data_IF_097024623109
#
_entry.id   IF_097024623109
#
_cell.length_a   1.000
_cell.length_b   1.000
_cell.length_c   1.000
_cell.angle_alpha   90.00
_cell.angle_beta   90.00
_cell.angle_gamma   90.00
#
_symmetry.space_group_name_H-M   'P 1'
#
loop_
_entity.id
_entity.type
_entity.pdbx_description
1 polymer ?
#
# COMPACT_ATOMS: atom_id res chain seq x y z
N UNK A 1 -86.85 15.13 93.05
CA UNK A 1 -87.63 14.09 93.90
C UNK A 1 -89.11 14.49 93.27
N UNK A 2 -89.68 13.24 93.10
CA UNK A 2 -91.46 13.13 92.88
C UNK A 2 -91.67 14.95 92.48
N UNK A 3 -92.88 14.57 91.19
CA UNK A 3 -93.93 14.01 91.50
C UNK A 3 -94.42 13.88 90.13
N UNK A 4 -95.44 12.94 89.90
CA UNK A 4 -96.68 12.67 89.02
C UNK A 4 -97.51 14.31 88.13
N UNK A 5 -98.13 13.88 86.76
CA UNK A 5 -98.62 12.99 86.10
C UNK A 5 -100.02 13.40 85.48
N UNK A 6 -100.53 12.38 84.49
CA UNK A 6 -102.05 12.80 84.09
C UNK A 6 -102.05 13.55 82.78
N UNK A 7 -102.37 13.46 81.72
CA UNK A 7 -103.04 12.34 80.59
C UNK A 7 -103.51 12.82 80.13
N UNK A 8 -103.54 12.43 78.65
CA UNK A 8 -104.76 12.62 77.46
C UNK A 8 -104.08 11.50 76.01
N UNK A 9 -104.23 10.33 75.97
CA UNK A 9 -105.26 9.73 75.66
C UNK A 9 -105.92 10.25 74.32
N UNK A 10 -105.95 9.85 73.42
CA UNK A 10 -106.93 9.59 72.32
C UNK A 10 -105.82 8.48 70.85
N UNK A 11 -106.08 6.94 71.29
CA UNK A 11 -105.95 6.38 70.15
C UNK A 11 -106.86 6.23 68.94
N UNK A 12 -106.56 5.81 67.59
CA UNK A 12 -107.24 4.97 66.95
C UNK A 12 -106.86 5.33 65.35
N UNK A 13 -105.88 4.45 64.33
CA UNK A 13 -106.22 3.56 63.81
C UNK A 13 -106.65 3.78 62.23
N UNK A 14 -105.95 3.41 61.16
CA UNK A 14 -105.24 1.78 60.97
C UNK A 14 -104.91 2.09 59.46
N UNK A 15 -104.03 0.83 59.64
CA UNK A 15 -103.49 0.26 58.57
C UNK A 15 -102.81 0.62 57.17
N UNK A 16 -101.52 0.20 56.97
CA UNK A 16 -101.02 -0.70 55.61
C UNK A 16 -101.25 0.35 54.78
N UNK A 17 -100.02 0.39 53.78
CA UNK A 17 -99.52 0.38 52.65
C UNK A 17 -98.38 0.08 51.91
N UNK A 18 -98.52 -1.12 51.51
CA UNK A 18 -97.22 -1.69 51.49
C UNK A 18 -95.68 -1.26 50.70
N UNK A 19 -94.75 -2.06 50.67
CA UNK A 19 -93.39 -1.40 49.92
C UNK A 19 -93.61 -2.00 48.88
N UNK A 20 -92.81 -0.71 47.70
CA UNK A 20 -92.25 -1.13 46.43
C UNK A 20 -90.97 -1.00 46.37
N UNK A 21 -89.82 -2.27 47.08
CA UNK A 21 -88.72 -2.22 46.59
C UNK A 21 -88.51 -3.04 45.63
N UNK A 22 -88.56 -1.66 44.28
CA UNK A 22 -88.31 -2.28 43.07
C UNK A 22 -86.82 -3.34 43.29
N UNK A 23 -86.78 -4.44 42.98
CA UNK A 23 -86.13 -5.32 42.70
C UNK A 23 -85.59 -5.19 41.55
N UNK A 24 -84.60 -4.04 41.00
CA UNK A 24 -84.06 -4.60 39.90
C UNK A 24 -83.20 -5.96 39.46
N UNK A 25 -83.82 -7.05 39.22
CA UNK A 25 -83.29 -8.21 39.11
C UNK A 25 -82.10 -7.73 37.97
N UNK A 26 -80.91 -7.74 39.02
CA UNK A 26 -79.25 -7.09 38.25
C UNK A 26 -79.23 -8.64 38.01
N UNK A 27 -79.19 -9.64 36.62
CA UNK A 27 -79.17 -10.85 36.17
C UNK A 27 -77.28 -11.30 36.47
N UNK A 28 -77.36 -12.13 36.98
CA UNK A 28 -75.85 -12.44 36.85
C UNK A 28 -75.14 -12.71 35.59
N UNK A 29 -73.55 -12.05 35.42
CA UNK A 29 -73.22 -12.16 34.15
C UNK A 29 -72.59 -13.76 33.97
N UNK A 30 -72.75 -14.19 32.87
CA UNK A 30 -72.55 -15.29 32.42
C UNK A 30 -70.81 -15.23 32.24
N UNK A 31 -70.65 -15.96 32.61
CA UNK A 31 -69.13 -15.96 33.34
C UNK A 31 -68.30 -16.32 31.96
N UNK A 32 -68.53 -16.92 30.66
CA UNK A 32 -67.70 -16.96 29.50
C UNK A 32 -67.93 -15.73 29.05
N UNK A 33 -68.84 -14.46 28.65
CA UNK A 33 -69.28 -13.58 28.51
C UNK A 33 -68.07 -12.80 28.85
N UNK A 34 -67.66 -12.54 30.45
CA UNK A 34 -66.77 -12.00 30.81
C UNK A 34 -65.55 -12.07 30.78
N UNK A 35 -65.62 -13.45 30.50
CA UNK A 35 -63.73 -14.27 30.24
C UNK A 35 -63.81 -13.50 29.01
N UNK A 36 -64.46 -13.75 28.14
CA UNK A 36 -64.59 -12.88 26.67
C UNK A 36 -64.29 -11.50 26.62
N UNK A 37 -65.18 -10.97 27.56
CA UNK A 37 -64.73 -9.44 27.86
C UNK A 37 -63.34 -9.08 28.32
N UNK A 38 -63.16 -9.34 29.19
CA UNK A 38 -61.69 -9.59 29.72
C UNK A 38 -60.68 -9.63 28.51
N UNK A 39 -60.49 -10.75 27.72
CA UNK A 39 -59.97 -10.77 26.73
C UNK A 39 -60.03 -9.95 25.56
N UNK A 40 -61.18 -9.80 24.97
CA UNK A 40 -61.37 -8.68 24.13
C UNK A 40 -60.61 -6.93 24.25
N UNK A 41 -61.14 -6.68 25.77
CA UNK A 41 -60.48 -5.68 26.49
C UNK A 41 -58.97 -5.28 26.60
N UNK A 42 -58.28 -6.78 26.88
CA UNK A 42 -57.30 -6.36 27.23
C UNK A 42 -56.58 -6.54 25.73
N UNK A 43 -57.59 -6.85 24.37
CA UNK A 43 -56.62 -6.56 23.28
C UNK A 43 -56.93 -5.39 22.58
N UNK A 44 -57.84 -4.47 23.13
CA UNK A 44 -58.36 -3.25 22.79
C UNK A 44 -57.45 -2.37 23.56
N UNK A 45 -56.97 -2.50 24.42
CA UNK A 45 -55.67 -2.07 25.51
C UNK A 45 -54.98 -2.23 25.16
N UNK A 46 -54.23 -2.84 24.35
CA UNK A 46 -52.98 -3.45 23.87
C UNK A 46 -52.29 -2.14 22.71
N UNK A 47 -51.75 -1.47 22.92
CA UNK A 47 -51.18 -0.37 21.58
C UNK A 47 -50.54 -1.01 20.14
N UNK A 48 -50.22 -2.73 20.64
CA UNK A 48 -49.66 -2.69 19.23
C UNK A 48 -51.11 -3.63 18.38
N UNK A 49 -51.80 -3.96 19.32
CA UNK A 49 -53.07 -4.74 18.84
C UNK A 49 -53.56 -3.28 18.05
N UNK A 50 -53.80 -2.83 18.93
CA UNK A 50 -54.69 -1.38 18.15
C UNK A 50 -54.48 -0.54 16.81
N UNK A 51 -53.26 -0.77 16.26
CA UNK A 51 -52.04 -0.36 15.64
C UNK A 51 -51.66 -1.33 14.61
N UNK A 52 -51.73 -2.56 14.66
CA UNK A 52 -51.22 -3.46 14.05
C UNK A 52 -52.71 -4.36 13.23
N UNK A 53 -53.28 -4.74 14.13
CA UNK A 53 -54.47 -5.36 14.08
C UNK A 53 -56.10 -5.21 14.16
N UNK A 54 -56.28 -4.14 13.49
CA UNK A 54 -57.57 -2.94 14.09
C UNK A 54 -59.03 -4.04 13.37
N UNK A 55 -58.05 -4.63 12.83
CA UNK A 55 -59.67 -5.49 11.64
C UNK A 55 -59.99 -6.85 12.84
N UNK A 56 -59.02 -7.03 12.63
CA UNK A 56 -58.76 -8.52 13.80
C UNK A 56 -59.52 -8.06 15.23
N UNK A 57 -59.20 -6.94 15.68
CA UNK A 57 -59.71 -6.58 17.00
C UNK A 57 -61.18 -6.17 16.67
N UNK A 58 -61.33 -5.39 15.50
CA UNK A 58 -62.85 -5.05 15.76
C UNK A 58 -63.67 -6.39 15.44
N UNK A 59 -63.58 -7.21 14.83
CA UNK A 59 -63.82 -8.97 14.44
C UNK A 59 -64.31 -9.13 15.98
N UNK A 60 -62.96 -9.04 16.69
CA UNK A 60 -63.41 -9.65 18.67
C UNK A 60 -64.85 -8.78 19.28
N UNK A 61 -64.31 -7.59 18.78
CA UNK A 61 -65.58 -6.28 19.75
C UNK A 61 -66.60 -6.98 19.27
N UNK A 62 -67.24 -6.80 17.91
CA UNK A 62 -68.01 -7.19 17.00
C UNK A 62 -68.76 -8.25 17.59
N UNK A 63 -68.43 -9.56 18.00
CA UNK A 63 -68.15 -10.46 18.02
C UNK A 63 -69.05 -10.81 20.20
N UNK A 64 -68.24 -10.03 20.65
CA UNK A 64 -68.43 -9.99 22.10
C UNK A 64 -69.84 -9.23 22.41
N UNK A 65 -69.92 -8.22 21.07
CA UNK A 65 -71.20 -7.18 21.57
C UNK A 65 -72.44 -7.97 20.91
N UNK A 66 -72.09 -8.87 20.07
CA UNK A 66 -73.22 -10.04 19.93
C UNK A 66 -73.60 -11.12 21.10
N UNK A 67 -72.41 -11.30 21.74
CA UNK A 67 -72.71 -12.25 23.15
C UNK A 67 -73.76 -11.48 23.40
N UNK A 68 -72.82 -10.54 24.28
CA UNK A 68 -73.41 -9.49 25.13
C UNK A 68 -74.95 -9.15 25.05
N UNK A 69 -75.51 -9.19 23.64
CA UNK A 69 -76.86 -8.80 23.34
C UNK A 69 -77.55 -10.27 23.41
N UNK A 70 -77.08 -11.96 23.13
CA UNK A 70 -77.95 -13.06 23.66
C UNK A 70 -77.99 -13.51 24.41
N UNK A 71 -77.02 -12.72 25.54
CA UNK A 71 -77.27 -13.22 26.82
C UNK A 71 -78.48 -12.48 27.82
N UNK A 72 -78.56 -10.90 27.25
CA UNK A 72 -79.04 -10.18 27.95
C UNK A 72 -80.75 -10.04 27.41
N UNK A 73 -80.88 -10.01 25.67
CA UNK A 73 -82.22 -9.87 25.75
C UNK A 73 -82.71 -11.24 25.21
N UNK A 74 -82.36 -12.61 24.30
CA UNK A 74 -82.58 -13.69 24.75
C UNK A 74 -82.19 -14.73 25.64
N UNK A 75 -81.35 -14.37 26.60
CA UNK A 75 -81.64 -15.83 27.27
C UNK A 75 -80.87 -17.00 26.81
N UNK A 76 -80.11 -16.69 25.73
CA UNK A 76 -79.50 -17.96 25.52
C UNK A 76 -78.14 -18.52 25.70
N UNK A 77 -78.40 -19.05 26.78
CA UNK A 77 -76.79 -19.55 27.25
C UNK A 77 -75.95 -20.27 25.95
N UNK A 78 -76.57 -20.96 25.08
CA UNK A 78 -75.91 -22.08 24.53
C UNK A 78 -75.57 -21.01 23.89
N UNK A 79 -75.99 -20.32 23.13
CA UNK A 79 -75.74 -19.01 21.97
C UNK A 79 -74.66 -18.12 22.69
N UNK A 80 -75.18 -17.73 23.34
CA UNK A 80 -73.81 -16.68 24.22
C UNK A 80 -72.60 -17.32 24.49
N UNK A 81 -72.56 -18.52 25.53
CA UNK A 81 -71.14 -19.68 25.09
C UNK A 81 -70.57 -20.00 24.33
N UNK A 82 -70.91 -19.79 22.99
CA UNK A 82 -70.36 -20.15 21.76
C UNK A 82 -70.07 -18.67 21.34
N UNK A 83 -70.64 -17.88 21.50
CA UNK A 83 -70.06 -16.05 20.71
C UNK A 83 -68.91 -15.63 21.44
N UNK A 84 -69.20 -16.21 23.06
CA UNK A 84 -67.97 -15.19 24.01
C UNK A 84 -67.04 -16.19 23.30
N UNK A 85 -66.92 -17.65 23.28
CA UNK A 85 -65.69 -18.58 23.28
C UNK A 85 -65.10 -17.75 21.46
N UNK A 86 -66.11 -17.39 20.77
CA UNK A 86 -65.32 -17.10 19.26
C UNK A 86 -64.54 -15.56 19.35
N UNK A 87 -65.47 -15.04 20.34
CA UNK A 87 -64.89 -13.70 20.69
C UNK A 87 -63.56 -13.29 21.61
N UNK A 88 -63.47 -14.56 22.34
CA UNK A 88 -61.71 -14.61 22.83
C UNK A 88 -60.88 -15.16 22.02
N UNK A 89 -61.79 -16.31 21.00
CA UNK A 89 -60.29 -16.97 19.79
C UNK A 89 -59.84 -15.24 18.78
N UNK A 90 -61.23 -14.60 18.58
CA UNK A 90 -60.83 -13.56 17.54
C UNK A 90 -59.63 -12.71 18.66
N UNK A 91 -59.54 -12.15 19.70
CA UNK A 91 -58.97 -11.38 20.54
C UNK A 91 -57.57 -12.18 20.09
N UNK A 92 -57.23 -13.57 20.78
CA UNK A 92 -55.87 -14.32 20.39
C UNK A 92 -55.74 -13.82 19.03
N UNK A 93 -56.39 -13.90 18.41
CA UNK A 93 -56.16 -13.82 16.94
C UNK A 93 -54.93 -12.32 16.54
N UNK A 94 -56.21 -11.63 16.82
CA UNK A 94 -55.58 -10.31 16.77
C UNK A 94 -54.47 -9.93 17.36
N UNK A 95 -54.41 -10.35 18.65
CA UNK A 95 -52.88 -10.25 19.31
C UNK A 95 -51.42 -11.05 18.61
N UNK A 96 -52.30 -11.75 18.10
CA UNK A 96 -51.24 -12.62 17.63
C UNK A 96 -50.51 -12.07 15.97
N UNK A 97 -51.61 -11.56 15.37
CA UNK A 97 -51.58 -11.13 14.29
C UNK A 97 -50.52 -10.37 14.34
N UNK A 98 -51.49 -8.80 15.22
CA UNK A 98 -50.28 -7.69 15.98
C UNK A 98 -48.81 -8.30 16.14
N UNK A 99 -48.46 -8.66 17.08
CA UNK A 99 -47.07 -9.20 17.12
C UNK A 99 -46.27 -9.96 15.92
N UNK A 100 -47.23 -10.50 15.08
CA UNK A 100 -46.46 -11.16 13.96
C UNK A 100 -46.04 -9.81 13.23
N UNK A 101 -46.72 -9.03 13.18
CA UNK A 101 -46.71 -7.91 12.25
C UNK A 101 -45.32 -6.70 12.41
N UNK A 102 -45.53 -6.07 14.13
CA UNK A 102 -44.06 -6.01 14.55
C UNK A 102 -43.10 -6.51 14.27
N UNK A 103 -42.89 -7.97 14.31
CA UNK A 103 -41.95 -8.80 14.44
C UNK A 103 -41.20 -8.77 12.98
N UNK A 104 -41.77 -8.88 11.87
CA UNK A 104 -41.55 -8.38 10.42
C UNK A 104 -41.47 -7.19 10.05
N UNK A 105 -41.94 -5.92 10.74
CA UNK A 105 -41.22 -4.80 11.04
C UNK A 105 -39.63 -4.58 11.75
N UNK A 106 -39.57 -5.29 12.55
CA UNK A 106 -38.43 -5.33 13.28
C UNK A 106 -37.23 -6.29 12.37
N UNK A 107 -37.52 -7.31 11.56
CA UNK A 107 -37.06 -7.96 10.82
C UNK A 107 -36.82 -7.22 9.57
N UNK A 108 -37.24 -6.53 8.98
CA UNK A 108 -37.19 -5.60 7.53
C UNK A 108 -36.08 -4.63 8.22
N UNK A 109 -36.41 -3.60 9.17
CA UNK A 109 -35.46 -2.84 9.61
C UNK A 109 -34.11 -3.52 9.97
N UNK A 110 -34.22 -4.70 10.61
CA UNK A 110 -32.68 -4.94 10.92
C UNK A 110 -31.96 -5.61 9.74
N UNK A 111 -32.97 -6.08 9.21
CA UNK A 111 -31.81 -6.42 7.43
C UNK A 111 -31.74 -5.66 6.75
N UNK A 112 -32.61 -4.02 6.85
CA UNK A 112 -32.21 -2.71 6.17
C UNK A 112 -30.35 -1.97 6.94
N UNK A 113 -30.66 -2.33 8.38
CA UNK A 113 -28.79 -1.84 8.56
C UNK A 113 -28.32 -2.54 8.81
N UNK A 114 -28.18 -3.66 8.63
CA UNK A 114 -27.96 -5.06 8.32
C UNK A 114 -27.00 -5.02 7.26
N UNK A 115 -27.55 -4.47 6.29
CA UNK A 115 -27.36 -4.48 4.46
C UNK A 115 -26.27 -2.92 4.31
N UNK A 116 -27.35 -1.64 5.11
CA UNK A 116 -26.44 -0.58 5.29
C UNK A 116 -24.51 -0.83 5.68
N UNK A 117 -24.84 -1.70 6.98
CA UNK A 117 -23.40 -1.72 7.48
C UNK A 117 -22.63 -2.35 6.90
N UNK A 118 -23.11 -3.94 6.44
CA UNK A 118 -22.28 -4.07 5.24
C UNK A 118 -21.44 -3.42 4.05
N UNK A 119 -22.55 -2.64 3.35
CA UNK A 119 -22.08 -1.60 1.98
C UNK A 119 -20.92 -0.76 2.41
N UNK A 120 -21.28 0.16 3.88
CA UNK A 120 -20.38 1.20 4.23
C UNK A 120 -18.93 -0.10 4.51
N UNK A 121 -18.81 -1.07 5.19
CA UNK A 121 -17.65 -2.02 5.69
C UNK A 121 -16.80 -2.67 3.93
N UNK A 122 -17.62 -2.48 2.69
CA UNK A 122 -16.79 -3.12 1.48
C UNK A 122 -16.12 -1.73 0.96
N UNK A 123 -17.11 -0.36 1.07
CA UNK A 123 -16.89 0.73 0.62
C UNK A 123 -15.39 1.11 1.85
N UNK A 124 -15.44 1.13 2.70
CA UNK A 124 -14.18 1.84 3.51
C UNK A 124 -13.14 0.44 3.15
N UNK A 125 -13.46 -1.04 2.94
CA UNK A 125 -12.53 -1.57 2.42
C UNK A 125 -12.09 -1.47 0.69
N UNK A 126 -12.78 -1.24 0.19
CA UNK A 126 -12.44 -0.71 -1.09
C UNK A 126 -11.46 0.75 -1.29
N UNK A 127 -11.55 1.28 -0.05
CA UNK A 127 -10.84 2.69 0.13
C UNK A 127 -9.46 2.53 0.84
N UNK A 128 -9.57 1.39 1.72
CA UNK A 128 -8.23 1.35 2.44
C UNK A 128 -7.18 0.48 0.72
N UNK A 129 -7.95 -0.30 -0.02
CA UNK A 129 -6.66 -0.65 -1.04
C UNK A 129 -6.57 -0.45 -2.14
N UNK A 130 -7.43 0.76 -2.43
CA UNK A 130 -7.11 1.81 -3.39
C UNK A 130 -5.94 2.90 -2.92
N UNK A 131 -6.16 3.37 -1.40
CA UNK A 131 -4.93 3.93 -0.63
C UNK A 131 -3.54 2.93 -0.98
N UNK A 132 -3.48 1.69 -0.54
CA UNK A 132 -2.74 0.94 -0.28
C UNK A 132 -2.39 0.97 -1.59
N UNK A 133 -2.71 0.56 -2.90
CA UNK A 133 -2.78 0.54 -4.14
C UNK A 133 -1.66 1.94 -4.75
N UNK A 134 -2.49 2.81 -4.37
CA UNK A 134 -2.11 4.60 -4.80
C UNK A 134 -0.21 4.46 -4.33
N UNK A 135 -0.37 4.36 -3.22
CA UNK A 135 0.96 4.62 -2.43
C UNK A 135 2.12 3.62 -2.78
N UNK A 136 1.51 2.41 -2.94
CA UNK A 136 2.59 1.08 -4.14
C UNK A 136 2.92 1.70 -5.40
N UNK A 137 2.28 2.60 -6.07
CA UNK A 137 2.69 3.15 -7.33
C UNK A 137 3.43 4.37 -7.27
N UNK A 138 3.02 5.18 -6.02
CA UNK A 138 3.83 6.39 -5.81
C UNK A 138 5.45 6.00 -5.28
N UNK A 139 5.33 4.75 -4.31
CA UNK A 139 6.59 4.49 -4.13
C UNK A 139 7.61 3.88 -5.57
N UNK A 140 7.04 2.97 -6.24
CA UNK A 140 7.16 2.96 -7.36
C UNK A 140 7.64 3.73 -8.30
N UNK A 141 7.13 4.81 -8.48
CA UNK A 141 7.30 5.85 -9.31
C UNK A 141 8.82 6.72 -8.63
N UNK A 142 8.65 6.82 -7.54
CA UNK A 142 10.09 7.48 -6.32
C UNK A 142 11.45 6.31 -6.88
N UNK A 143 10.98 5.19 -7.02
CA UNK A 143 11.67 4.39 -7.00
C UNK A 143 12.77 4.81 -8.61
N UNK A 144 11.72 4.38 -9.55
CA UNK A 144 12.21 4.78 -10.95
C UNK A 144 12.80 5.96 -11.23
N UNK A 145 12.35 6.97 -11.02
CA UNK A 145 12.82 7.91 -11.03
C UNK A 145 14.73 8.53 -10.35
N UNK A 146 14.62 7.39 -9.12
CA UNK A 146 15.98 7.65 -8.80
C UNK A 146 16.91 6.51 -9.38
N UNK A 147 16.18 5.45 -10.00
CA UNK A 147 17.06 4.81 -10.69
C UNK A 147 17.50 5.10 -11.85
N UNK A 148 16.74 6.44 -12.35
CA UNK A 148 17.08 7.14 -14.25
C UNK A 148 18.33 8.04 -13.22
N UNK A 149 18.24 8.67 -12.21
CA UNK A 149 19.09 9.96 -12.07
C UNK A 149 20.40 9.12 -11.63
N UNK A 150 20.18 8.03 -11.17
CA UNK A 150 21.78 7.00 -11.19
C UNK A 150 22.18 6.83 -12.49
N UNK A 151 21.30 6.22 -13.29
CA UNK A 151 21.44 6.11 -14.74
C UNK A 151 22.41 7.01 -15.23
N UNK A 152 22.08 8.41 -14.87
CA UNK A 152 22.46 9.21 -15.86
C UNK A 152 23.90 9.72 -14.96
N UNK A 153 23.53 9.69 -13.89
CA UNK A 153 25.03 10.23 -13.16
C UNK A 153 26.47 9.02 -13.52
N UNK A 154 25.87 8.07 -14.20
CA UNK A 154 26.82 6.84 -13.95
C UNK A 154 27.11 7.00 -15.72
N UNK A 155 26.39 7.55 -16.59
CA UNK A 155 26.73 7.90 -17.97
C UNK A 155 27.46 8.85 -18.37
N UNK A 156 27.04 9.87 -16.84
CA UNK A 156 27.90 11.43 -17.00
C UNK A 156 29.09 10.87 -16.60
N UNK A 157 29.58 10.39 -15.60
CA UNK A 157 31.00 9.57 -15.54
C UNK A 157 31.52 8.65 -16.33
N UNK A 158 31.29 8.12 -16.92
CA UNK A 158 31.44 7.20 -17.78
C UNK A 158 31.97 7.94 -19.07
N UNK A 159 31.18 9.25 -19.44
CA UNK A 159 31.61 10.02 -20.66
C UNK A 159 32.61 10.75 -20.32
N UNK A 160 32.86 11.21 -18.99
CA UNK A 160 33.78 11.71 -18.72
C UNK A 160 35.02 11.34 -18.59
N UNK A 161 34.88 10.15 -17.83
CA UNK A 161 36.27 9.27 -18.23
C UNK A 161 37.11 8.88 -19.55
N UNK A 162 35.75 8.42 -20.67
CA UNK A 162 36.75 8.66 -21.72
C UNK A 162 36.61 9.67 -22.36
N UNK A 163 36.19 10.91 -21.96
CA UNK A 163 37.02 11.44 -22.39
C UNK A 163 38.57 12.40 -22.11
N UNK A 164 38.61 11.60 -20.79
CA UNK A 164 39.91 11.54 -20.19
C UNK A 164 40.85 10.75 -20.85
N UNK A 165 40.58 9.76 -20.89
CA UNK A 165 41.39 8.38 -21.85
C UNK A 165 41.59 8.63 -23.85
N UNK A 166 40.61 9.57 -24.43
CA UNK A 166 41.22 10.20 -25.38
C UNK A 166 41.93 10.80 -25.37
N UNK A 167 42.14 11.93 -24.25
CA UNK A 167 43.33 12.94 -23.88
C UNK A 167 44.88 12.63 -23.60
N UNK A 168 44.91 11.50 -23.49
CA UNK A 168 45.97 11.14 -23.69
C UNK A 168 46.16 9.86 -24.50
N UNK A 169 45.21 9.51 -25.63
CA UNK A 169 45.03 8.20 -26.47
C UNK A 169 45.60 6.96 -25.57
N UNK A 170 45.05 6.81 -24.92
CA UNK A 170 44.90 5.48 -23.99
C UNK A 170 43.70 4.53 -24.40
N UNK A 171 44.47 3.21 -24.72
CA UNK A 171 43.43 2.30 -25.03
C UNK A 171 43.75 1.12 -23.93
N UNK A 172 42.46 0.50 -23.61
CA UNK A 172 42.12 -0.03 -22.69
C UNK A 172 42.70 -1.65 -23.13
N UNK A 173 43.43 -2.45 -22.22
CA UNK A 173 43.68 -3.72 -22.84
C UNK A 173 43.58 -4.62 -21.38
N UNK A 174 44.18 -5.92 -21.84
CA UNK A 174 44.57 -6.96 -20.65
C UNK A 174 45.44 -6.64 -19.75
N UNK A 175 45.98 -6.13 -20.32
CA UNK A 175 47.55 -5.59 -19.75
C UNK A 175 47.31 -4.27 -18.83
N UNK A 176 46.22 -3.34 -18.65
CA UNK A 176 46.12 -2.03 -17.72
C UNK A 176 45.65 -0.94 -19.60
N UNK A 177 45.84 0.01 -19.03
CA UNK A 177 45.48 1.17 -19.74
C UNK A 177 46.79 1.54 -20.87
N UNK A 178 47.05 1.48 -22.35
CA UNK A 178 48.29 1.28 -23.04
C UNK A 178 48.30 2.52 -23.74
N UNK A 179 49.08 3.50 -23.50
CA UNK A 179 49.63 4.65 -24.07
C UNK A 179 50.79 4.46 -25.16
N UNK A 180 50.42 4.44 -26.25
CA UNK A 180 51.79 4.15 -27.28
C UNK A 180 52.05 5.22 -27.71
N UNK A 181 53.51 5.96 -27.93
CA UNK A 181 54.33 6.99 -28.02
C UNK A 181 54.68 6.77 -28.98
N UNK A 182 54.84 7.27 -30.11
CA UNK A 182 55.42 6.47 -31.54
C UNK A 182 56.94 7.32 -31.68
N UNK A 183 58.02 7.03 -32.49
CA UNK A 183 59.13 7.42 -33.03
C UNK A 183 59.13 9.19 -33.26
N UNK A 184 58.20 9.71 -33.41
CA UNK A 184 58.16 11.28 -33.02
C UNK A 184 58.73 11.64 -31.83
N UNK A 185 58.88 10.76 -30.72
CA UNK A 185 59.29 11.32 -29.21
C UNK A 185 60.65 11.66 -29.11
N UNK A 186 61.25 10.85 -30.70
CA UNK A 186 62.89 10.59 -29.96
C UNK A 186 63.82 11.48 -31.36
N UNK A 187 64.54 12.13 -30.95
CA UNK A 187 65.69 12.40 -32.13
C UNK A 187 66.82 11.13 -32.59
N UNK A 188 66.58 10.98 -33.77
CA UNK A 188 67.18 10.07 -34.73
C UNK A 188 68.29 9.24 -33.76
N UNK A 189 67.90 8.17 -33.61
CA UNK A 189 69.01 7.51 -33.03
C UNK A 189 69.45 7.57 -31.53
N UNK A 190 68.73 8.82 -31.22
CA UNK A 190 69.01 8.73 -29.49
C UNK A 190 68.02 8.70 -28.41
N UNK A 191 68.65 8.91 -27.55
CA UNK A 191 67.36 8.77 -26.20
C UNK A 191 67.01 10.00 -25.42
N UNK A 192 67.54 11.05 -26.50
CA UNK A 192 66.87 12.40 -25.96
C UNK A 192 65.47 12.32 -27.13
N UNK A 193 64.52 13.27 -25.96
CA UNK A 193 62.80 13.50 -26.22
C UNK A 193 63.41 14.88 -27.12
N UNK A 194 62.20 14.55 -27.77
CA UNK A 194 61.80 15.92 -29.28
C UNK A 194 61.53 17.17 -28.01
N UNK A 195 61.26 18.08 -29.21
CA UNK A 195 60.16 19.22 -28.05
C UNK A 195 58.72 18.60 -28.56
N UNK A 196 58.59 17.75 -29.55
CA UNK A 196 56.97 17.15 -29.94
C UNK A 196 56.62 16.50 -28.52
N UNK A 197 57.57 15.83 -27.74
CA UNK A 197 57.09 15.00 -26.84
C UNK A 197 56.63 15.96 -25.25
N UNK A 198 56.40 17.31 -25.25
CA UNK A 198 56.51 18.08 -24.10
C UNK A 198 55.05 17.86 -24.29
N UNK A 199 54.15 18.09 -25.00
CA UNK A 199 52.75 18.16 -24.81
C UNK A 199 52.10 17.20 -24.16
N UNK A 200 52.51 15.88 -25.57
CA UNK A 200 52.44 14.29 -24.75
C UNK A 200 52.80 14.16 -22.96
N UNK A 201 53.76 14.29 -22.60
CA UNK A 201 54.29 14.01 -21.61
C UNK A 201 53.55 14.53 -20.55
N UNK A 202 53.36 16.31 -20.97
CA UNK A 202 52.39 16.96 -20.03
C UNK A 202 50.84 16.17 -19.43
N UNK A 203 49.93 15.88 -20.80
CA UNK A 203 49.31 15.22 -20.46
C UNK A 203 49.18 14.11 -19.53
N UNK A 204 49.68 13.15 -20.36
CA UNK A 204 50.07 11.76 -19.38
C UNK A 204 50.35 12.37 -17.90
N UNK A 205 51.31 13.17 -17.81
CA UNK A 205 51.61 13.50 -16.14
C UNK A 205 50.89 14.22 -15.24
N UNK A 206 49.90 15.06 -16.37
CA UNK A 206 48.74 15.41 -15.63
C UNK A 206 47.35 14.55 -15.14
N UNK A 207 47.20 13.38 -15.68
CA UNK A 207 46.65 12.37 -15.64
C UNK A 207 47.06 11.21 -14.62
N UNK A 208 48.31 11.07 -14.31
CA UNK A 208 49.14 10.43 -13.52
C UNK A 208 48.78 11.21 -12.42
N UNK A 209 48.93 12.58 -12.13
CA UNK A 209 49.13 13.46 -10.54
C UNK A 209 47.64 13.31 -10.38
N UNK A 210 46.50 13.26 -11.27
CA UNK A 210 44.86 12.46 -10.58
C UNK A 210 44.68 11.94 -10.19
N UNK A 211 45.48 10.85 -10.90
CA UNK A 211 45.57 9.23 -10.55
C UNK A 211 46.34 8.71 -9.27
N UNK A 212 46.77 9.18 -7.97
CA UNK A 212 48.26 9.27 -7.20
C UNK A 212 48.80 7.58 -7.42
N UNK A 213 47.69 6.68 -7.56
CA UNK A 213 47.48 5.29 -6.81
C UNK A 213 47.90 4.28 -8.00
N UNK A 214 48.01 4.66 -9.22
CA UNK A 214 48.49 4.05 -10.22
C UNK A 214 49.64 3.95 -10.25
N UNK A 215 50.45 2.73 -10.55
CA UNK A 215 51.14 2.34 -10.84
C UNK A 215 51.71 2.04 -12.52
N UNK A 216 53.45 2.22 -12.76
CA UNK A 216 53.23 2.11 -14.51
C UNK A 216 54.24 1.97 -15.12
N UNK A 217 54.09 0.59 -16.45
CA UNK A 217 55.72 0.20 -16.43
C UNK A 217 55.34 1.19 -17.86
N UNK A 218 57.00 1.42 -18.01
CA UNK A 218 57.37 2.03 -19.34
C UNK A 218 58.55 0.85 -20.20
N UNK A 219 57.82 0.94 -21.79
CA UNK A 219 58.09 -0.08 -22.29
C UNK A 219 58.57 0.91 -23.73
N UNK A 220 60.52 0.25 -23.91
CA UNK A 220 61.12 0.92 -25.17
C UNK A 220 61.29 0.10 -25.73
N UNK A 221 60.94 0.05 -27.10
CA UNK A 221 61.57 -0.84 -27.92
C UNK A 221 61.86 -0.04 -29.25
N UNK A 222 62.93 -0.77 -30.38
CA UNK A 222 63.47 -0.32 -31.38
C UNK A 222 62.64 -0.99 -32.47
N UNK A 223 63.31 -0.69 -33.98
CA UNK A 223 63.16 -1.39 -35.23
C UNK A 223 64.29 -2.45 -35.44
N UNK A 224 64.55 -3.27 -36.16
CA UNK A 224 65.05 -4.66 -36.90
C UNK A 224 67.11 -3.81 -36.80
N UNK A 225 66.93 -2.46 -36.94
CA UNK A 225 68.40 -1.96 -37.39
C UNK A 225 69.35 -2.02 -36.61
N UNK A 226 70.61 -2.34 -36.97
CA UNK A 226 71.76 -2.94 -35.42
C UNK A 226 71.48 -3.67 -34.64
N UNK A 227 72.45 -4.40 -34.11
CA UNK A 227 72.92 -5.30 -33.20
C UNK A 227 71.45 -5.71 -31.85
N UNK A 228 71.60 -6.84 -31.47
CA UNK A 228 70.46 -6.77 -30.59
C UNK A 228 71.12 -6.36 -28.95
N UNK A 229 72.26 -6.23 -29.14
CA UNK A 229 72.87 -5.34 -27.71
C UNK A 229 72.90 -3.95 -27.99
N UNK A 230 72.70 -3.56 -28.72
CA UNK A 230 72.62 -2.19 -29.34
C UNK A 230 71.46 -1.74 -29.37
N UNK A 231 70.46 -2.21 -29.62
CA UNK A 231 68.96 -2.25 -29.60
C UNK A 231 68.59 -2.40 -28.51
N UNK A 232 68.71 -3.26 -27.62
CA UNK A 232 68.58 -3.12 -26.01
C UNK A 232 68.89 -1.92 -25.43
N UNK A 233 70.04 -1.43 -25.23
CA UNK A 233 70.43 -0.48 -24.66
C UNK A 233 70.02 0.61 -25.03
N UNK A 234 69.76 0.83 -26.45
CA UNK A 234 68.53 2.11 -26.86
C UNK A 234 67.61 2.11 -26.31
N UNK A 235 66.81 0.93 -26.50
CA UNK A 235 65.29 0.64 -26.00
C UNK A 235 65.38 1.06 -24.41
N UNK A 236 65.86 0.83 -23.26
CA UNK A 236 66.72 1.08 -21.86
C UNK A 236 66.80 2.16 -21.74
N UNK A 237 67.70 2.90 -22.36
CA UNK A 237 67.92 4.26 -22.24
C UNK A 237 66.21 5.19 -23.04
N UNK A 238 65.75 4.54 -23.90
CA UNK A 238 64.61 5.56 -24.51
C UNK A 238 63.54 5.38 -23.28
N UNK A 239 63.47 4.30 -22.45
CA UNK A 239 62.57 4.28 -21.50
C UNK A 239 62.50 5.05 -20.01
N UNK A 240 64.00 4.96 -19.93
CA UNK A 240 63.99 5.63 -18.72
C UNK A 240 64.28 7.37 -18.82
N UNK A 241 64.52 7.68 -20.27
CA UNK A 241 64.28 9.72 -20.55
C UNK A 241 62.56 9.85 -20.32
N UNK A 242 61.68 9.01 -20.89
CA UNK A 242 60.93 8.94 -20.25
C UNK A 242 60.16 8.86 -19.20
N UNK A 243 60.72 7.78 -18.15
CA UNK A 243 60.90 7.81 -16.77
C UNK A 243 60.57 9.29 -15.90
N UNK A 244 62.51 9.82 -16.64
CA UNK A 244 63.18 11.04 -16.35
C UNK A 244 62.31 12.00 -16.03
N UNK A 245 61.45 12.34 -17.59
CA UNK A 245 60.70 13.31 -18.21
C UNK A 245 58.96 13.16 -17.27
N UNK A 246 58.84 12.53 -16.73
CA UNK A 246 57.26 11.89 -15.99
C UNK A 246 57.41 12.39 -14.54
N UNK A 247 59.11 12.05 -14.00
CA UNK A 247 59.54 12.21 -12.65
C UNK A 247 59.66 14.08 -12.51
N UNK A 248 60.27 14.67 -13.74
CA UNK A 248 60.54 15.99 -13.47
C UNK A 248 59.22 16.35 -13.58
N UNK A 249 57.88 16.13 -14.07
CA UNK A 249 56.69 16.97 -13.89
C UNK A 249 55.26 16.16 -13.17
N UNK A 250 56.39 15.49 -11.60
CA UNK A 250 55.61 15.33 -10.48
C UNK A 250 55.32 14.04 -10.54
N UNK A 251 55.57 12.82 -11.26
CA UNK A 251 55.03 11.92 -11.03
C UNK A 251 56.08 11.22 -10.22
N UNK A 252 55.82 10.29 -8.82
CA UNK A 252 56.37 9.64 -7.88
C UNK A 252 57.40 8.75 -8.71
N UNK A 253 58.76 8.31 -8.27
CA UNK A 253 59.55 7.77 -9.07
C UNK A 253 59.00 6.19 -8.63
N UNK A 254 58.53 6.43 -7.62
CA UNK A 254 58.05 4.66 -7.28
C UNK A 254 56.81 3.74 -7.86
N UNK A 255 56.24 4.60 -8.37
CA UNK A 255 55.10 4.52 -9.41
C UNK A 255 55.70 3.82 -10.76
N UNK A 256 56.87 3.79 -11.29
CA UNK A 256 57.65 4.08 -12.56
C UNK A 256 58.42 3.15 -12.45
N UNK A 257 58.30 1.72 -13.55
CA UNK A 257 59.19 0.58 -13.90
C UNK A 257 59.27 1.06 -14.96
N UNK A 258 60.83 1.22 -15.25
CA UNK A 258 61.07 1.18 -16.88
C UNK A 258 62.22 0.27 -17.18
N UNK A 259 61.52 -0.32 -18.66
CA UNK A 259 62.59 -1.78 -19.32
C UNK A 259 62.50 -1.35 -20.66
N UNK A 260 63.82 -1.97 -21.18
CA UNK A 260 64.15 -1.92 -22.97
C UNK A 260 63.33 -3.54 -23.01
N UNK A 261 63.31 -3.71 -24.50
CA UNK A 261 62.76 -4.81 -25.32
C UNK A 261 63.59 -5.14 -26.26
N UNK A 262 64.55 -3.95 -26.85
CA UNK A 262 65.19 -3.90 -27.98
C UNK A 262 64.28 -3.87 -29.11
N UNK A 263 64.43 -5.02 -30.16
CA UNK A 263 63.80 -5.11 -31.33
C UNK A 263 62.88 -6.38 -31.01
N UNK A 264 62.59 -7.14 -29.80
CA UNK A 264 62.01 -8.54 -29.69
C UNK A 264 60.32 -8.61 -29.68
N UNK A 265 60.23 -7.26 -29.53
CA UNK A 265 58.54 -7.54 -29.85
C UNK A 265 58.17 -6.56 -30.90
N UNK A 266 57.94 -6.60 -31.76
CA UNK A 266 57.76 -5.99 -33.32
C UNK A 266 56.35 -5.85 -33.26
N UNK A 267 56.06 -4.39 -33.51
CA UNK A 267 53.80 -4.43 -33.74
C UNK A 267 53.79 -4.27 -35.62
N UNK A 268 54.55 -3.63 -35.93
CA UNK A 268 54.63 -3.80 -37.80
C UNK A 268 55.88 -4.45 -38.28
N UNK A 269 55.23 -4.79 -39.90
CA UNK A 269 56.36 -5.54 -40.52
C UNK A 269 57.71 -4.33 -40.45
N UNK A 270 58.92 -4.95 -40.43
CA UNK A 270 60.12 -4.45 -40.40
C UNK A 270 61.24 -4.43 -41.81
N UNK A 271 60.29 -4.60 -42.97
CA UNK A 271 60.71 -4.77 -44.10
C UNK A 271 60.58 -3.03 -44.73
N UNK A 272 59.49 -2.39 -44.27
CA UNK A 272 58.87 -0.96 -44.65
C UNK A 272 59.48 -0.20 -43.52
N UNK A 273 59.78 1.12 -44.37
CA UNK A 273 60.20 2.67 -43.33
C UNK A 273 59.26 3.02 -42.46
N UNK A 274 57.81 2.26 -42.84
CA UNK A 274 56.65 2.88 -42.32
C UNK A 274 56.43 2.09 -41.17
N UNK A 275 56.77 0.06 -40.64
CA UNK A 275 56.41 -0.73 -40.10
C UNK A 275 57.86 -0.64 -39.36
N UNK A 276 59.25 0.08 -39.67
CA UNK A 276 60.03 0.17 -38.74
C UNK A 276 59.81 1.29 -38.01
N UNK A 277 58.92 2.26 -38.29
CA UNK A 277 58.60 3.70 -37.08
C UNK A 277 57.79 3.36 -36.59
N UNK A 278 56.47 2.65 -36.85
CA UNK A 278 55.66 1.96 -35.94
C UNK A 278 56.35 1.40 -34.68
N UNK A 279 57.42 0.54 -34.90
CA UNK A 279 58.47 -0.44 -33.97
C UNK A 279 59.31 0.11 -33.23
N UNK A 280 59.75 1.91 -33.62
CA UNK A 280 60.81 2.81 -32.84
C UNK A 280 59.64 3.28 -31.91
N UNK A 281 59.29 3.02 -30.83
CA UNK A 281 57.87 3.23 -29.91
C UNK A 281 58.14 2.84 -28.60
N UNK A 282 57.60 3.70 -27.87
CA UNK A 282 58.06 3.61 -26.29
C UNK A 282 55.85 3.62 -25.98
N UNK A 283 56.00 2.15 -25.17
CA UNK A 283 54.98 1.08 -24.66
C UNK A 283 54.55 2.14 -23.01
N UNK A 284 53.60 2.57 -23.08
CA UNK A 284 53.65 3.31 -21.59
C UNK A 284 52.07 2.68 -20.48
N UNK A 285 52.15 0.99 -19.74
CA UNK A 285 50.96 0.84 -19.60
C UNK A 285 50.68 1.17 -17.97
N UNK A 286 49.35 1.75 -17.96
CA UNK A 286 49.12 2.30 -16.45
C UNK A 286 48.12 1.04 -16.00
N UNK A 287 48.22 1.06 -14.48
CA UNK A 287 47.10 0.26 -13.86
C UNK A 287 45.96 0.93 -14.10
N UNK A 288 45.25 0.04 -14.53
CA UNK A 288 43.77 0.40 -14.53
C UNK A 288 42.78 0.21 -13.23
N UNK A 289 41.61 0.62 -13.19
CA UNK A 289 41.03 0.68 -12.24
C UNK A 289 40.72 -0.48 -11.52
N UNK A 290 41.02 -1.70 -11.69
CA UNK A 290 40.66 -3.04 -11.21
C UNK A 290 42.44 -3.32 -10.33
N UNK A 291 43.38 -2.56 -10.91
CA UNK A 291 44.35 -2.69 -10.58
C UNK A 291 45.42 -3.89 -11.60
N UNK A 292 45.36 -4.06 -12.63
CA UNK A 292 45.48 -4.57 -13.72
C UNK A 292 46.78 -3.90 -14.47
N UNK A 293 48.17 -4.43 -14.31
CA UNK A 293 49.36 -3.76 -14.52
C UNK A 293 50.73 -4.87 -14.63
N UNK A 294 50.64 -5.53 -16.83
CA UNK A 294 51.56 -6.06 -16.79
C UNK A 294 52.21 -6.03 -17.62
N UNK A 295 53.42 -6.21 -17.57
CA UNK A 295 54.73 -5.96 -18.78
C UNK A 295 54.61 -6.99 -19.57
N UNK A 296 55.45 -6.83 -20.66
CA UNK A 296 55.43 -7.86 -22.25
C UNK A 296 56.01 -9.26 -21.93
#
# INVERSE_FOLDING_TARGET
MRHTLRRSTALAAALVASGLLAACATRAPLDSVETARIAVNRAANDPAVVQNAPLELKAATDTLARADRVWSDKNDAAEANHLAYLATQRADIASNVARSRVLDADIKKAGADAERLRLTSEADRARMQAEANARSAQQAQLQAASAEQRAADNAARVRALEAQLRDIEAQQTERGLLVTLGDVLFAFNKAELSAQAGPRLDKLANFLRQFPDRKLIIEGHTDSVGGDAYNQSLSERRAQAVQSALVQRGVAPDRITARGYGKTYPVADNSSPEGRAMNRRVEIVIADEKGNLRGR
#
